data_IF_890934557248
#
_entry.id   IF_890934557248
#
_cell.length_a   1.000
_cell.length_b   1.000
_cell.length_c   1.000
_cell.angle_alpha   90.00
_cell.angle_beta   90.00
_cell.angle_gamma   90.00
#
_symmetry.space_group_name_H-M   'P 1'
#
loop_
_entity.id
_entity.type
_entity.pdbx_description
1 polymer ?
#
# COMPACT_ATOMS: atom_id res chain seq x y z
N UNK A 1 -39.87 0.11 -24.03
CA UNK A 1 -38.60 -0.07 -23.98
C UNK A 1 -37.46 0.42 -23.17
N UNK A 2 -38.10 0.67 -21.94
CA UNK A 2 -37.27 1.38 -20.79
C UNK A 2 -37.13 1.35 -19.51
N UNK A 3 -36.73 0.00 -19.54
CA UNK A 3 -36.61 -1.15 -18.51
C UNK A 3 -35.43 -2.08 -18.05
N UNK A 4 -34.48 -1.92 -19.22
CA UNK A 4 -32.93 -2.33 -19.12
C UNK A 4 -32.18 -1.28 -18.26
N UNK A 5 -32.13 0.13 -18.90
CA UNK A 5 -31.34 1.21 -17.85
C UNK A 5 -31.22 1.26 -16.63
N UNK A 6 -32.79 1.31 -16.37
CA UNK A 6 -32.67 2.12 -14.52
C UNK A 6 -32.25 0.04 -13.47
N UNK A 7 -32.28 -1.21 -14.37
CA UNK A 7 -32.04 -1.98 -13.48
C UNK A 7 -30.36 -2.11 -13.57
N UNK A 8 -29.64 -1.62 -14.57
CA UNK A 8 -27.82 -1.63 -14.42
C UNK A 8 -27.39 -0.56 -13.31
N UNK A 9 -28.39 0.92 -13.42
CA UNK A 9 -27.81 1.87 -12.12
C UNK A 9 -28.38 1.69 -11.18
N UNK A 10 -28.88 0.86 -10.73
CA UNK A 10 -29.94 0.37 -9.07
C UNK A 10 -28.44 -0.95 -9.01
N UNK A 11 -27.66 -1.82 -9.53
CA UNK A 11 -26.94 -3.14 -9.41
C UNK A 11 -25.30 -2.17 -9.59
N UNK A 12 -25.37 -0.80 -10.11
CA UNK A 12 -24.18 -0.10 -9.58
C UNK A 12 -24.35 0.34 -8.68
N UNK A 13 -25.40 1.33 -7.98
CA UNK A 13 -25.66 1.84 -6.85
C UNK A 13 -25.40 0.95 -5.53
N UNK A 14 -25.92 -0.16 -5.61
CA UNK A 14 -26.25 -1.30 -4.51
C UNK A 14 -24.59 -1.56 -4.75
N UNK A 15 -24.31 -2.06 -5.26
CA UNK A 15 -22.46 -2.57 -5.26
C UNK A 15 -21.51 -1.43 -4.84
N UNK A 16 -22.27 -0.11 -5.27
CA UNK A 16 -21.46 0.55 -4.31
C UNK A 16 -21.38 1.08 -2.71
N UNK A 17 -22.82 0.79 -2.29
CA UNK A 17 -23.16 0.64 -1.16
C UNK A 17 -22.89 -0.26 -0.11
N UNK A 18 -22.95 -1.36 -1.15
CA UNK A 18 -22.01 -2.77 -0.54
C UNK A 18 -21.00 -2.10 -0.07
N UNK A 19 -19.63 -2.00 -1.21
CA UNK A 19 -18.75 -1.81 -1.34
C UNK A 19 -18.22 -0.20 0.21
N UNK A 20 -18.91 0.53 0.32
CA UNK A 20 -18.67 1.25 1.07
C UNK A 20 -19.68 0.95 2.64
N UNK A 21 -20.25 0.08 2.61
CA UNK A 21 -20.47 -0.53 4.49
C UNK A 21 -19.55 -1.85 4.71
N UNK A 22 -19.04 -2.25 3.27
CA UNK A 22 -17.97 -3.66 3.75
C UNK A 22 -16.46 -2.71 4.01
N UNK A 23 -16.56 -1.39 3.78
CA UNK A 23 -15.13 -0.77 4.03
C UNK A 23 -15.27 0.34 5.37
N UNK A 24 -16.92 0.19 5.63
CA UNK A 24 -17.12 0.77 7.15
C UNK A 24 -17.22 -0.05 8.24
N UNK A 25 -17.69 -1.22 7.70
CA UNK A 25 -17.66 -2.38 9.08
C UNK A 25 -16.02 -3.09 9.53
N UNK A 26 -15.35 -2.69 8.13
CA UNK A 26 -13.38 -2.56 8.40
C UNK A 26 -13.13 -1.69 9.18
N UNK A 27 -13.43 -0.49 9.64
CA UNK A 27 -12.68 0.53 9.97
C UNK A 27 -12.03 0.66 11.27
N UNK A 28 -12.43 -0.88 11.98
CA UNK A 28 -11.53 -1.35 12.59
C UNK A 28 -10.30 -2.14 12.72
N UNK A 29 -10.39 -2.29 11.52
CA UNK A 29 -8.73 -2.63 11.36
C UNK A 29 -7.53 -1.95 11.01
N UNK A 30 -6.59 -1.91 11.96
CA UNK A 30 -5.55 -0.53 12.36
C UNK A 30 -4.54 -0.72 10.80
N UNK A 31 -4.80 -1.27 10.34
CA UNK A 31 -4.12 -1.57 8.69
C UNK A 31 -4.91 -2.01 7.51
N UNK A 32 -5.32 -0.89 6.79
CA UNK A 32 -6.04 -0.86 5.80
C UNK A 32 -6.00 -0.56 4.02
N UNK A 33 -5.58 -1.43 3.21
CA UNK A 33 -5.13 -0.93 2.18
C UNK A 33 -6.41 -1.57 1.06
N UNK A 34 -6.70 -0.34 -0.13
CA UNK A 34 -7.46 -0.97 -0.74
C UNK A 34 -6.62 0.11 -2.53
N UNK A 35 -6.26 -0.65 -3.51
CA UNK A 35 -5.64 -0.52 -4.67
C UNK A 35 -6.35 -0.73 -5.94
N UNK A 36 -6.34 -0.02 -6.72
CA UNK A 36 -7.19 -0.58 -7.81
C UNK A 36 -6.11 -0.06 -9.08
N UNK A 37 -5.23 -0.89 -10.09
CA UNK A 37 -4.46 -0.90 -10.99
C UNK A 37 -4.08 -1.81 -11.73
N UNK A 38 -3.29 -1.77 -12.56
CA UNK A 38 -2.78 -2.84 -13.58
C UNK A 38 -1.91 -4.44 -13.44
N UNK A 39 -2.19 -5.34 -13.53
CA UNK A 39 -1.50 -6.06 -13.02
C UNK A 39 0.14 -6.17 -14.23
N UNK A 40 1.01 -5.83 -13.55
CA UNK A 40 2.24 -5.90 -14.50
C UNK A 40 3.08 -6.69 -14.56
N UNK A 41 3.41 -8.25 -13.75
CA UNK A 41 4.15 -9.02 -13.70
C UNK A 41 3.87 -10.38 -13.48
N UNK A 42 3.95 -10.88 -13.87
CA UNK A 42 3.73 -12.37 -13.44
C UNK A 42 4.02 -13.00 -11.92
N UNK A 43 3.00 -14.02 -11.87
CA UNK A 43 3.03 -14.65 -10.36
C UNK A 43 4.19 -15.46 -9.93
N UNK A 44 5.13 -14.83 -8.39
CA UNK A 44 6.35 -15.35 -8.70
C UNK A 44 5.76 -16.25 -7.23
N UNK A 45 6.72 -17.88 -7.27
CA UNK A 45 5.94 -18.31 -5.98
C UNK A 45 6.85 -17.53 -5.16
N UNK A 46 6.88 -17.22 -3.50
CA UNK A 46 6.99 -17.23 -2.51
C UNK A 46 7.78 -17.88 -1.52
N UNK A 47 6.87 -18.68 -0.50
CA UNK A 47 6.36 -19.70 0.15
C UNK A 47 5.56 -20.59 0.45
N UNK A 48 4.88 -21.08 1.28
CA UNK A 48 3.83 -22.42 1.32
C UNK A 48 3.57 -21.92 2.71
N UNK A 49 2.53 -21.70 3.24
CA UNK A 49 2.10 -21.99 4.80
C UNK A 49 0.69 -22.78 4.63
N UNK A 50 1.04 -24.36 5.36
CA UNK A 50 0.10 -24.75 5.70
C UNK A 50 -0.82 -25.86 4.37
N UNK A 51 0.19 -25.87 2.88
CA UNK A 51 -0.22 -26.50 2.14
C UNK A 51 -1.05 -25.27 1.02
N UNK A 52 -1.05 -24.15 1.32
CA UNK A 52 -1.21 -22.90 0.65
C UNK A 52 -0.49 -21.85 -0.13
N UNK A 53 -0.23 -21.66 -1.11
CA UNK A 53 0.61 -21.14 -2.07
C UNK A 53 0.71 -20.00 -2.01
N UNK A 54 1.81 -18.99 -1.69
CA UNK A 54 1.73 -17.76 -1.56
C UNK A 54 2.68 -17.15 -2.96
N UNK A 55 2.10 -16.25 -3.64
CA UNK A 55 2.99 -15.49 -4.71
C UNK A 55 3.20 -14.58 -4.74
N UNK A 56 4.04 -13.50 -5.03
CA UNK A 56 4.48 -11.95 -5.23
C UNK A 56 4.08 -11.64 -6.70
N UNK A 57 3.24 -10.55 -6.83
CA UNK A 57 3.15 -9.89 -8.36
C UNK A 57 3.31 -8.45 -8.25
N UNK A 58 3.28 -7.57 -8.94
CA UNK A 58 3.57 -6.08 -8.96
C UNK A 58 2.47 -5.58 -10.07
N UNK A 59 1.47 -4.45 -9.30
CA UNK A 59 0.77 -3.92 -9.40
C UNK A 59 0.94 -2.37 -10.01
N UNK A 60 0.43 -1.89 -10.70
CA UNK A 60 0.93 -0.34 -11.72
C UNK A 60 -0.15 0.53 -11.11
N UNK A 61 -0.01 1.86 -10.39
CA UNK A 61 -1.13 2.59 -10.21
C UNK A 61 -1.30 3.71 -10.64
N UNK A 62 -1.82 4.77 -11.04
CA UNK A 62 -1.68 5.92 -12.17
C UNK A 62 -1.38 6.74 -10.52
N UNK A 63 -1.15 8.20 -9.88
CA UNK A 63 -0.92 9.06 -9.91
C UNK A 63 -1.69 10.36 -10.54
N UNK A 64 -2.37 11.00 -9.86
CA UNK A 64 -2.79 11.98 -10.61
C UNK A 64 -1.77 13.19 -10.81
N UNK A 65 -0.63 12.95 -10.89
CA UNK A 65 0.37 13.54 -11.30
C UNK A 65 1.12 13.01 -12.79
N UNK A 66 0.07 12.01 -13.66
CA UNK A 66 0.70 11.18 -14.28
C UNK A 66 1.91 10.09 -14.49
N UNK A 67 2.39 10.21 -13.13
CA UNK A 67 3.47 9.10 -12.58
C UNK A 67 2.98 7.53 -11.98
N UNK A 68 3.69 6.88 -11.96
CA UNK A 68 3.02 5.39 -11.95
C UNK A 68 4.28 4.85 -10.36
N UNK A 69 3.26 4.20 -9.60
CA UNK A 69 3.67 3.56 -8.87
C UNK A 69 3.67 1.97 -9.08
N UNK A 70 5.11 1.33 -8.69
CA UNK A 70 4.47 0.09 -8.50
C UNK A 70 4.79 -0.92 -7.43
N UNK A 71 3.39 -1.46 -7.15
CA UNK A 71 3.25 -1.52 -5.47
C UNK A 71 3.20 -3.11 -5.42
N UNK A 72 4.20 -3.73 -5.05
CA UNK A 72 4.22 -5.24 -4.75
C UNK A 72 3.11 -5.71 -3.78
N UNK A 73 2.74 -6.85 -4.40
CA UNK A 73 1.36 -7.32 -3.96
C UNK A 73 1.92 -9.40 -3.60
N UNK A 74 1.87 -9.27 -2.50
CA UNK A 74 1.15 -10.82 -1.95
C UNK A 74 -0.15 -11.31 -1.93
N UNK A 75 0.14 -12.08 -2.63
CA UNK A 75 -0.91 -12.89 -3.00
C UNK A 75 -1.47 -14.59 -2.37
N UNK A 76 -2.26 -15.10 -2.00
CA UNK A 76 -2.69 -16.33 -1.79
C UNK A 76 -3.51 -17.14 -3.44
N UNK A 77 -2.76 -18.56 -3.83
CA UNK A 77 -3.35 -19.27 -5.04
C UNK A 77 -5.16 -19.31 -4.21
N UNK A 78 -5.56 -18.83 -3.57
CA UNK A 78 -7.12 -19.32 -3.01
C UNK A 78 -7.92 -18.09 -3.57
N UNK A 79 -6.94 -16.91 -3.77
CA UNK A 79 -7.98 -15.47 -4.37
C UNK A 79 -7.65 -15.45 -6.39
N UNK A 80 -6.81 -16.01 -6.71
CA UNK A 80 -6.77 -16.35 -7.92
C UNK A 80 -5.79 -17.53 -8.55
N UNK A 81 -5.99 -17.89 -9.76
CA UNK A 81 -5.36 -18.90 -10.46
C UNK A 81 -4.39 -18.16 -10.87
N UNK A 82 -3.16 -18.67 -9.99
CA UNK A 82 -2.00 -18.13 -10.41
C UNK A 82 -1.12 -18.62 -11.53
N UNK A 83 -1.32 -19.81 -12.72
CA UNK A 83 -1.32 -19.83 -13.77
C UNK A 83 -1.67 -19.58 -15.03
N UNK A 84 -3.11 -18.41 -14.87
CA UNK A 84 -3.93 -17.65 -15.83
C UNK A 84 -2.87 -16.40 -16.16
N UNK A 85 -3.56 -15.85 -17.39
CA UNK A 85 -2.79 -14.89 -17.90
C UNK A 85 -3.33 -13.95 -17.50
N UNK A 86 -3.25 -12.53 -16.68
CA UNK A 86 -3.59 -11.46 -16.16
C UNK A 86 -2.95 -10.17 -16.69
N UNK A 87 -1.59 -9.94 -17.17
CA UNK A 87 -0.71 -9.24 -17.31
C UNK A 87 -2.10 -8.15 -17.95
N UNK A 88 -1.64 -6.77 -17.63
CA UNK A 88 -2.65 -5.69 -18.54
C UNK A 88 -4.22 -5.75 -18.21
N UNK A 89 -4.40 -6.95 -17.16
CA UNK A 89 -5.77 -6.95 -16.36
C UNK A 89 -5.86 -5.67 -15.48
N UNK A 90 -7.20 -4.87 -15.67
CA UNK A 90 -7.23 -4.20 -13.85
C UNK A 90 -7.52 -4.99 -12.99
N UNK A 91 -7.31 -4.53 -11.48
CA UNK A 91 -7.61 -5.65 -11.00
C UNK A 91 -7.60 -4.70 -9.86
N UNK A 92 -8.86 -4.74 -8.88
CA UNK A 92 -8.98 -4.32 -7.12
C UNK A 92 -8.10 -5.20 -6.51
N UNK A 93 -7.81 -4.59 -5.21
CA UNK A 93 -7.11 -5.23 -4.27
C UNK A 93 -7.01 -4.79 -2.61
N UNK A 94 -8.03 -5.20 -1.68
CA UNK A 94 -7.76 -5.21 -0.27
C UNK A 94 -7.31 -5.81 0.36
N UNK A 95 -6.89 -5.28 1.29
CA UNK A 95 -5.67 -6.05 1.99
C UNK A 95 -4.93 -5.24 3.19
N UNK A 96 -3.85 -5.56 3.41
CA UNK A 96 -2.48 -4.78 4.65
C UNK A 96 -1.59 -4.44 3.87
N UNK A 97 -1.07 -3.75 4.03
CA UNK A 97 0.41 -2.75 3.60
C UNK A 97 1.54 -3.79 5.25
N UNK A 98 1.86 -4.54 4.61
CA UNK A 98 3.05 -5.33 5.64
C UNK A 98 4.56 -5.09 5.38
N UNK A 99 4.96 -5.83 6.59
CA UNK A 99 6.44 -5.50 6.53
C UNK A 99 7.02 -6.83 7.20
N UNK A 100 8.03 -7.02 6.46
CA UNK A 100 9.11 -8.54 6.77
C UNK A 100 10.44 -8.15 6.20
N UNK A 101 11.21 -8.61 7.67
CA UNK A 101 13.03 -8.59 7.36
C UNK A 101 13.01 -9.33 6.80
N UNK A 102 13.85 -9.73 5.25
CA UNK A 102 14.94 -10.51 4.51
C UNK A 102 15.90 -10.39 4.85
N UNK A 103 16.32 -11.59 5.76
CA UNK A 103 17.84 -11.86 6.35
C UNK A 103 19.12 -12.15 4.73
N UNK A 104 19.35 -11.04 4.27
CA UNK A 104 20.40 -11.22 3.31
C UNK A 104 21.78 -11.62 3.87
N UNK A 105 23.13 -12.23 3.54
CA UNK A 105 24.04 -12.61 3.84
C UNK A 105 24.87 -11.36 4.90
N UNK A 106 24.29 -10.17 4.91
CA UNK A 106 25.27 -9.34 5.33
C UNK A 106 24.58 -8.23 6.37
N UNK A 107 23.10 -7.89 5.69
CA UNK A 107 22.16 -7.36 6.72
C UNK A 107 20.88 -7.60 6.58
N UNK A 108 19.80 -7.07 7.61
CA UNK A 108 18.39 -7.26 6.94
C UNK A 108 17.96 -6.19 6.36
N UNK A 109 17.11 -6.51 5.49
CA UNK A 109 16.34 -5.69 4.43
C UNK A 109 14.89 -5.94 4.56
N UNK A 110 14.27 -4.36 5.32
CA UNK A 110 12.84 -4.32 5.18
C UNK A 110 12.10 -4.40 4.25
N UNK A 111 11.43 -5.81 3.77
CA UNK A 111 10.44 -5.49 2.53
C UNK A 111 9.48 -5.77 2.73
N UNK A 112 8.47 -4.49 2.10
CA UNK A 112 7.28 -4.02 2.67
C UNK A 112 6.16 -4.31 1.00
N UNK A 113 5.06 -4.86 1.17
CA UNK A 113 4.34 -5.37 0.06
C UNK A 113 2.60 -5.45 0.72
N UNK A 114 1.95 -5.17 -0.17
CA UNK A 114 0.42 -5.76 0.01
C UNK A 114 0.02 -7.28 0.05
N UNK A 115 -0.32 -7.63 1.45
CA UNK A 115 -0.72 -8.67 1.90
C UNK A 115 -2.23 -8.64 1.15
N UNK A 116 -2.89 -9.42 0.28
CA UNK A 116 -4.13 -9.29 -0.41
C UNK A 116 -4.96 -10.07 0.18
N UNK A 117 -6.14 -9.79 1.05
CA UNK A 117 -7.29 -10.20 1.31
C UNK A 117 -8.69 -10.57 0.54
N UNK A 118 -8.33 -9.61 -0.39
CA UNK A 118 -9.63 -9.73 -1.58
C UNK A 118 -8.88 -9.21 -2.74
N UNK A 119 -9.34 -10.10 -4.23
CA UNK A 119 -8.88 -9.59 -5.28
C UNK A 119 -10.02 -9.63 -6.25
N UNK A 120 -9.99 -9.12 -6.99
CA UNK A 120 -11.10 -9.10 -8.01
C UNK A 120 -10.45 -8.46 -9.62
N UNK A 121 -10.54 -9.02 -10.35
CA UNK A 121 -10.52 -8.46 -11.94
C UNK A 121 -11.40 -7.73 -12.18
N UNK A 122 -11.38 -6.80 -12.86
CA UNK A 122 -12.14 -5.81 -13.24
C UNK A 122 -12.64 -6.00 -14.73
N UNK A 123 -13.47 -5.76 -14.88
CA UNK A 123 -14.15 -6.20 -16.62
C UNK A 123 -14.53 -4.66 -17.40
N UNK A 124 -14.55 -3.61 -16.46
CA UNK A 124 -14.88 -2.06 -16.49
C UNK A 124 -13.81 -1.21 -16.13
N UNK A 125 -14.17 0.36 -16.78
CA UNK A 125 -13.31 1.71 -16.45
C UNK A 125 -13.61 1.40 -14.96
N UNK A 126 -12.33 2.17 -14.14
CA UNK A 126 -12.65 2.48 -12.40
C UNK A 126 -12.37 3.62 -12.79
N UNK A 127 -12.91 3.96 -10.99
CA UNK A 127 -12.30 5.48 -10.39
C UNK A 127 -10.92 5.48 -10.26
N UNK A 128 -10.03 6.44 -11.02
CA UNK A 128 -9.01 6.98 -10.44
C UNK A 128 -8.95 7.56 -9.20
N UNK A 129 -9.44 8.35 -9.24
CA UNK A 129 -9.80 9.02 -7.89
C UNK A 129 -9.60 7.93 -6.28
N UNK A 130 -9.50 6.61 -6.36
CA UNK A 130 -9.84 5.43 -5.44
C UNK A 130 -9.07 4.65 -5.46
N UNK A 131 -7.69 4.84 -6.64
CA UNK A 131 -7.15 4.19 -7.15
C UNK A 131 -5.99 3.75 -6.03
N UNK A 132 -6.06 4.12 -5.31
CA UNK A 132 -4.47 3.95 -3.81
C UNK A 132 -5.09 4.88 -2.55
N UNK A 133 -5.19 3.74 -1.81
CA UNK A 133 -5.40 4.47 -0.37
C UNK A 133 -5.18 3.45 0.54
N UNK A 134 -4.63 3.84 1.68
CA UNK A 134 -4.65 3.19 2.84
C UNK A 134 -4.93 4.07 4.80
N UNK A 135 -5.62 3.23 5.26
CA UNK A 135 -5.58 4.20 6.40
C UNK A 135 -4.46 2.94 7.04
N UNK A 136 -3.90 3.80 8.37
CA UNK A 136 -3.16 3.07 9.08
C UNK A 136 -2.75 3.63 10.70
N UNK A 137 -3.46 2.78 11.63
CA UNK A 137 -3.33 2.91 12.75
C UNK A 137 -2.13 2.36 14.02
N UNK A 138 -1.47 2.89 14.65
CA UNK A 138 -0.45 2.97 15.01
C UNK A 138 0.47 3.80 15.79
N UNK A 139 1.81 3.53 16.00
CA UNK A 139 2.61 3.87 16.83
C UNK A 139 3.72 4.89 16.13
N UNK A 140 4.28 5.67 16.44
CA UNK A 140 5.61 6.29 16.18
C UNK A 140 7.06 5.82 16.75
N UNK A 141 7.64 4.73 16.18
CA UNK A 141 8.76 3.95 16.84
C UNK A 141 9.92 4.59 16.31
N UNK A 142 10.22 5.98 16.15
CA UNK A 142 11.70 6.47 16.16
C UNK A 142 11.19 8.28 16.06
N UNK A 143 11.91 8.99 16.63
CA UNK A 143 11.74 10.42 16.38
C UNK A 143 11.74 10.43 14.41
N UNK A 144 10.76 11.76 14.24
CA UNK A 144 10.53 11.94 12.81
C UNK A 144 11.77 12.91 12.95
N UNK A 145 11.99 12.40 11.50
CA UNK A 145 13.24 13.16 11.12
C UNK A 145 12.57 14.57 9.60
N UNK A 146 12.75 15.63 10.47
CA UNK A 146 12.22 16.82 9.66
C UNK A 146 13.39 17.48 8.65
N UNK A 147 13.36 17.88 7.62
CA UNK A 147 13.89 18.72 6.69
C UNK A 147 13.29 19.07 5.62
N UNK A 148 14.00 20.32 5.26
CA UNK A 148 13.78 21.03 3.89
C UNK A 148 14.15 20.51 2.68
N UNK A 149 13.62 20.43 1.79
CA UNK A 149 14.12 20.03 0.42
C UNK A 149 14.62 21.59 -0.27
N UNK A 150 15.69 21.24 -1.16
CA UNK A 150 16.76 22.50 -2.11
C UNK A 150 15.43 23.14 -2.94
N UNK A 151 14.24 22.88 -2.98
CA UNK A 151 13.02 23.94 -3.07
C UNK A 151 12.25 23.93 -2.06
N UNK A 152 12.43 24.10 -0.99
CA UNK A 152 12.02 24.61 0.06
C UNK A 152 10.20 24.07 0.54
N UNK A 153 10.38 22.88 0.26
CA UNK A 153 9.20 21.95 0.31
C UNK A 153 9.75 21.20 1.99
N UNK A 154 8.71 21.18 3.00
CA UNK A 154 8.94 20.77 4.33
C UNK A 154 8.23 19.46 4.02
N UNK A 155 9.12 18.54 4.85
CA UNK A 155 9.27 17.19 4.53
C UNK A 155 9.52 16.15 6.17
N UNK A 156 8.73 15.67 6.59
CA UNK A 156 9.18 14.87 7.84
C UNK A 156 9.20 12.97 7.54
N UNK A 157 10.12 12.45 7.20
CA UNK A 157 9.96 10.78 7.30
C UNK A 157 9.43 10.28 8.84
N UNK A 158 8.59 9.36 9.15
CA UNK A 158 8.32 8.74 10.33
C UNK A 158 8.58 7.54 10.23
N UNK A 159 8.43 6.46 10.99
CA UNK A 159 8.37 4.95 11.08
C UNK A 159 7.26 4.83 12.09
N UNK A 160 6.28 3.71 11.58
CA UNK A 160 4.87 3.75 12.28
C UNK A 160 5.07 2.46 12.45
N UNK A 161 4.93 2.15 13.81
CA UNK A 161 4.97 0.65 14.17
C UNK A 161 2.94 0.25 13.95
N UNK A 162 2.82 -0.74 13.31
CA UNK A 162 1.06 -1.34 13.29
C UNK A 162 1.24 -2.50 13.92
N UNK A 163 0.20 -2.20 14.93
CA UNK A 163 0.33 -4.06 15.56
C UNK A 163 -0.30 -5.22 15.23
N UNK A 164 -0.09 -6.13 14.49
CA UNK A 164 -0.94 -7.51 14.41
C UNK A 164 -1.07 -8.63 15.72
N UNK A 165 -2.11 -9.03 15.17
CA UNK A 165 -2.29 -10.17 15.92
C UNK A 165 -0.77 -11.30 16.68
N UNK A 166 -0.96 -11.70 17.44
CA UNK A 166 0.11 -12.61 18.27
C UNK A 166 1.40 -12.06 18.55
N UNK A 167 1.02 -10.48 18.63
CA UNK A 167 2.37 -9.59 19.05
C UNK A 167 3.79 -9.53 18.00
N UNK A 168 3.26 -9.56 16.97
CA UNK A 168 3.67 -8.81 15.66
C UNK A 168 3.77 -7.42 15.37
N UNK A 169 4.43 -6.58 14.79
CA UNK A 169 4.58 -5.85 14.65
C UNK A 169 5.04 -5.27 12.96
N UNK A 170 4.26 -4.78 12.37
CA UNK A 170 4.84 -3.85 10.64
C UNK A 170 5.30 -2.26 11.18
N UNK A 171 6.65 -2.28 10.61
CA UNK A 171 7.25 -0.94 10.31
C UNK A 171 7.34 -0.45 9.28
N UNK A 172 6.36 0.68 8.95
CA UNK A 172 5.48 1.03 7.85
C UNK A 172 6.49 3.04 7.66
N UNK A 173 7.41 2.96 6.68
CA UNK A 173 7.73 4.41 6.35
C UNK A 173 6.53 5.29 6.34
N UNK A 174 6.70 6.42 6.79
CA UNK A 174 5.47 7.12 6.26
C UNK A 174 6.42 8.53 5.90
N UNK A 175 5.65 9.23 4.77
CA UNK A 175 6.26 10.85 4.40
C UNK A 175 5.30 11.83 4.65
N UNK A 176 5.63 12.84 5.39
CA UNK A 176 4.42 13.61 5.22
C UNK A 176 5.57 14.99 4.45
N UNK A 177 3.80 15.63 4.23
CA UNK A 177 4.60 16.94 3.83
C UNK A 177 4.04 18.42 4.42
N UNK A 178 4.54 19.50 4.08
CA UNK A 178 4.02 20.79 4.65
C UNK A 178 4.10 20.93 5.80
N UNK A 179 2.07 21.43 6.07
CA UNK A 179 1.90 21.64 7.15
C UNK A 179 1.80 20.17 8.21
N UNK A 180 1.65 19.01 7.74
CA UNK A 180 1.73 17.66 8.27
C UNK A 180 2.72 17.08 8.45
N UNK A 181 4.22 17.42 8.02
CA UNK A 181 5.19 17.51 8.56
C UNK A 181 5.84 18.41 9.38
N UNK A 182 5.35 19.46 9.50
CA UNK A 182 5.03 20.17 10.66
C UNK A 182 5.01 20.01 11.91
N UNK A 183 3.42 19.22 11.85
CA UNK A 183 2.99 18.70 12.76
C UNK A 183 3.12 17.35 13.10
N UNK A 184 3.74 16.46 12.53
CA UNK A 184 4.63 15.40 12.73
C UNK A 184 6.05 15.36 13.63
N UNK A 185 6.39 16.44 12.94
CA UNK A 185 7.93 16.57 14.09
C UNK A 185 7.62 16.87 15.39
N UNK A 186 6.82 17.17 15.81
CA UNK A 186 6.25 17.31 17.26
C UNK A 186 6.20 16.05 18.06
N UNK A 187 5.93 14.85 17.47
CA UNK A 187 5.46 13.62 18.11
C UNK A 187 6.69 13.06 18.52
N UNK A 188 6.67 13.06 19.58
CA UNK A 188 7.24 12.09 20.59
C UNK A 188 7.13 10.49 20.01
N UNK A 189 8.74 9.79 20.44
CA UNK A 189 8.20 8.50 20.12
C UNK A 189 7.37 7.57 21.36
N UNK A 190 6.50 6.49 20.33
CA UNK A 190 5.49 5.81 21.28
C UNK A 190 3.94 7.00 21.14
N UNK A 191 3.81 8.07 20.63
CA UNK A 191 2.85 8.39 20.22
C UNK A 191 1.78 7.61 19.42
N UNK A 192 0.45 7.75 19.81
CA UNK A 192 -0.14 6.93 18.56
C UNK A 192 -0.49 8.08 17.71
N UNK A 193 -1.19 6.99 16.40
CA UNK A 193 -1.08 7.88 15.14
C UNK A 193 -1.94 7.33 14.65
N UNK A 194 -2.99 8.45 13.85
CA UNK A 194 -3.97 7.78 12.31
C UNK A 194 -3.45 8.29 11.29
N UNK A 195 -3.36 7.57 10.02
CA UNK A 195 -2.76 8.27 9.03
C UNK A 195 -3.60 7.70 7.87
N UNK A 196 -4.29 8.52 7.10
CA UNK A 196 -4.11 8.49 5.94
C UNK A 196 -3.64 8.65 4.72
N UNK A 197 -3.59 7.92 3.43
CA UNK A 197 -2.95 8.63 2.29
C UNK A 197 -2.92 7.29 1.54
N UNK A 198 -1.59 7.17 0.42
CA UNK A 198 -1.41 6.51 -0.55
C UNK A 198 0.18 5.48 -0.72
N UNK A 199 0.40 4.97 -0.90
CA UNK A 199 1.39 3.61 -0.98
C UNK A 199 2.54 4.27 -2.03
N UNK A 200 3.22 4.56 -2.37
CA UNK A 200 3.86 5.14 -3.14
C UNK A 200 5.29 4.23 -3.37
N UNK A 201 6.16 3.87 -4.48
CA UNK A 201 7.25 3.80 -5.24
C UNK A 201 8.35 4.78 -5.47
N UNK A 202 9.32 4.40 -4.99
CA UNK A 202 10.33 5.55 -5.04
C UNK A 202 11.80 4.98 -5.50
N UNK A 203 11.85 5.17 -6.84
CA UNK A 203 13.59 4.62 -7.29
C UNK A 203 14.69 6.03 -6.48
N UNK A 204 15.87 5.09 -5.98
CA UNK A 204 16.85 5.54 -5.70
C UNK A 204 17.83 4.60 -5.65
N UNK A 205 19.37 5.42 -6.39
CA UNK A 205 20.56 4.67 -6.17
C UNK A 205 21.15 5.04 -4.70
N UNK A 206 21.56 3.17 -4.61
CA UNK A 206 22.61 3.09 -3.22
C UNK A 206 23.63 2.93 -3.99
N UNK A 207 24.69 3.74 -3.29
CA UNK A 207 25.91 3.37 -3.23
C UNK A 207 26.43 2.77 -2.44
N UNK A 208 27.63 1.47 -3.01
CA UNK A 208 27.50 0.79 -2.08
C UNK A 208 29.29 0.25 -1.94
N UNK A 209 29.82 0.67 -2.88
CA UNK A 209 31.37 1.03 -3.19
C UNK A 209 31.71 2.44 -3.53
N UNK A 210 32.91 3.34 -3.94
CA UNK A 210 33.28 4.22 -4.66
C UNK A 210 32.61 3.75 -6.47
N UNK A 211 33.01 2.75 -6.93
CA UNK A 211 32.49 2.17 -8.23
C UNK A 211 31.72 1.48 -8.34
N UNK A 212 30.75 0.94 -7.14
CA UNK A 212 29.38 0.13 -7.39
C UNK A 212 28.52 0.79 -6.88
N UNK A 213 27.62 1.19 -7.16
CA UNK A 213 26.09 1.74 -7.60
C UNK A 213 25.12 0.40 -7.99
N UNK A 214 23.89 0.73 -6.95
CA UNK A 214 22.71 -0.28 -6.83
C UNK A 214 21.09 0.50 -7.35
N UNK A 215 21.08 0.33 -7.88
CA UNK A 215 19.56 0.89 -7.86
C UNK A 215 18.44 0.06 -7.26
N UNK A 216 17.43 0.72 -6.45
CA UNK A 216 16.60 -0.15 -5.77
C UNK A 216 15.36 1.27 -5.23
N UNK A 217 14.41 0.44 -5.17
CA UNK A 217 13.14 1.10 -4.79
C UNK A 217 12.31 1.28 -3.60
N UNK A 218 12.43 2.06 -3.37
CA UNK A 218 11.73 2.41 -1.50
C UNK A 218 10.24 2.48 -1.75
N UNK A 219 9.77 1.86 -0.82
CA UNK A 219 7.91 2.29 -0.50
C UNK A 219 7.87 2.52 0.58
N UNK A 220 6.85 3.45 0.44
CA UNK A 220 6.22 4.28 1.77
C UNK A 220 4.73 5.02 1.81
N UNK A 221 3.94 5.15 2.85
CA UNK A 221 2.87 5.91 2.45
C UNK A 221 3.00 7.02 2.61
N UNK A 222 2.90 8.06 1.58
CA UNK A 222 2.69 9.48 1.65
C UNK A 222 1.29 10.05 1.71
N UNK A 223 1.54 10.41 3.04
CA UNK A 223 0.44 11.24 4.15
C UNK A 223 -0.35 12.08 3.61
N UNK A 224 -1.74 12.41 3.33
CA UNK A 224 -2.53 13.17 3.26
C UNK A 224 -3.23 13.74 4.43
N UNK A 225 -3.62 12.46 5.49
CA UNK A 225 -4.30 13.09 7.00
C UNK A 225 -3.48 12.25 7.74
N UNK A 226 -3.31 12.81 8.96
CA UNK A 226 -2.35 12.74 9.81
C UNK A 226 -2.89 13.02 11.61
N UNK A 227 -3.30 12.29 12.08
CA UNK A 227 -4.04 12.53 13.47
C UNK A 227 -3.71 11.32 14.66
N UNK A 228 -2.89 12.65 16.01
CA UNK A 228 -2.14 12.23 17.04
C UNK A 228 -3.20 12.58 18.51
#
# INVERSE_FOLDING_TARGET
>A
GLVGSEMCIRDSILQKEGRQKFMADKMFENNQVSIIGEIVSDFQFSHEVYGEGFYMMEVSVRRLSDCMDYIPVMVSERLINVEGDYIGKSVYIGGQFRSFNRHEEKKNRLVLSVFARELEVLDSDYDEDAANQIFLDGYICKEAIYRKTPLGREIADLLVAVNRSYGKSDYIPCICWGRNARFASTFEVGTHVQIWGRIQSRDYVKKLSETQVEQRTAYEVSVSKIEA
#
